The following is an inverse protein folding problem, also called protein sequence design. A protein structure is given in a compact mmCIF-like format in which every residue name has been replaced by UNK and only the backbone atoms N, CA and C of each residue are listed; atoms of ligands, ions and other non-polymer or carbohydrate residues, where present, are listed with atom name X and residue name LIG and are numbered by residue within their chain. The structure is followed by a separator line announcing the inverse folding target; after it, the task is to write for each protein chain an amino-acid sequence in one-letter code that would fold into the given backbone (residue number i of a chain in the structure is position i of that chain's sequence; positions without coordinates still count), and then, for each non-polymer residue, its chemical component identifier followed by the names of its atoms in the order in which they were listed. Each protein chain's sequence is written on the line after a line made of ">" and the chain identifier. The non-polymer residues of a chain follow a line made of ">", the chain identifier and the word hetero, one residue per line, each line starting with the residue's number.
data_IF_667650029474
#
_entry.id   IF_667650029474
#
_cell.length_a   1.000
_cell.length_b   1.000
_cell.length_c   1.000
_cell.angle_alpha   90.00
_cell.angle_beta   90.00
_cell.angle_gamma   90.00
#
_symmetry.space_group_name_H-M   'P 1'
#
loop_
_entity.id
_entity.type
_entity.pdbx_description
1 polymer ?
#
# COMPACT_ATOMS: atom_id res chain seq x y z
N UNK A 1 -9.50 11.59 4.92
CA UNK A 1 -9.72 11.76 3.71
C UNK A 1 -9.77 9.64 3.46
N UNK A 2 -10.23 9.17 3.46
CA UNK A 2 -9.89 7.43 3.53
C UNK A 2 -8.64 7.13 2.76
N UNK A 3 -7.85 6.00 3.55
CA UNK A 3 -6.74 5.60 2.56
C UNK A 3 -6.91 4.37 2.75
N UNK A 4 -7.36 4.27 1.57
CA UNK A 4 -7.47 2.48 0.79
C UNK A 4 -6.67 2.32 -0.04
N UNK A 5 -6.80 0.80 0.19
CA UNK A 5 -5.95 -0.12 -1.35
C UNK A 5 -7.22 -0.79 -1.93
N UNK A 6 -7.47 -0.36 -3.34
CA UNK A 6 -8.56 -0.77 -4.23
C UNK A 6 -7.29 -1.96 -5.04
N UNK A 7 -7.99 -3.28 -4.92
CA UNK A 7 -7.52 -4.59 -5.49
C UNK A 7 -8.15 -4.81 -6.96
N UNK A 8 -7.90 -5.02 -8.10
CA UNK A 8 -8.97 -5.18 -9.53
C UNK A 8 -8.08 -6.24 -9.90
N UNK A 9 -8.80 -6.75 -10.63
CA UNK A 9 -8.22 -8.07 -11.89
C UNK A 9 -7.49 -7.12 -12.94
N UNK A 10 -7.19 -8.11 -13.74
CA UNK A 10 -6.70 -7.36 -15.23
C UNK A 10 -7.76 -6.53 -16.17
N UNK A 11 -9.56 -7.09 -16.04
CA UNK A 11 -10.33 -6.94 -16.61
C UNK A 11 -10.87 -5.75 -15.95
N UNK A 12 -10.51 -5.08 -14.70
CA UNK A 12 -10.86 -3.86 -13.94
C UNK A 12 -11.71 -4.84 -12.75
N UNK A 13 -11.87 -5.63 -12.54
CA UNK A 13 -13.26 -6.78 -11.88
C UNK A 13 -12.74 -6.48 -10.32
N UNK A 14 -13.55 -6.12 -9.32
CA UNK A 14 -13.06 -6.06 -8.27
C UNK A 14 -12.54 -7.04 -7.34
N UNK A 15 -11.39 -7.27 -6.97
CA UNK A 15 -10.60 -8.08 -6.15
C UNK A 15 -11.17 -7.86 -4.49
N UNK A 16 -10.65 -6.58 -4.47
CA UNK A 16 -10.79 -6.89 -2.68
C UNK A 16 -10.59 -4.89 -2.54
N UNK A 17 -10.78 -4.06 -1.36
CA UNK A 17 -10.59 -3.39 -0.71
C UNK A 17 -9.92 -3.44 0.55
N UNK A 18 -8.78 -2.24 1.11
CA UNK A 18 -8.51 -2.82 2.24
C UNK A 18 -7.97 -1.31 2.84
N UNK A 19 -8.16 -1.49 4.30
CA UNK A 19 -8.15 0.77 4.56
C UNK A 19 -6.79 0.07 5.02
N UNK A 20 -6.04 0.93 4.88
CA UNK A 20 -4.61 1.15 5.11
C UNK A 20 -4.38 1.82 6.68
N UNK A 21 -3.25 1.38 7.27
CA UNK A 21 -3.49 1.87 8.56
C UNK A 21 -2.70 3.86 8.79
N UNK A 22 -3.57 4.51 9.20
CA UNK A 22 -2.94 5.77 9.04
C UNK A 22 -1.74 6.13 10.00
N UNK A 23 -1.84 5.27 10.86
CA UNK A 23 -0.40 5.60 11.50
C UNK A 23 0.93 5.34 11.30
N UNK A 24 0.69 4.25 10.01
CA UNK A 24 2.14 3.39 9.28
C UNK A 24 2.04 4.44 8.26
N UNK A 25 0.69 4.94 7.22
CA UNK A 25 0.52 5.41 5.97
C UNK A 25 -0.42 7.15 6.03
N UNK A 26 0.05 7.62 6.58
CA UNK A 26 -0.18 8.87 6.86
C UNK A 26 -0.66 9.97 5.36
N UNK A 27 0.01 9.84 4.51
CA UNK A 27 0.00 10.33 3.32
C UNK A 27 0.97 9.30 2.41
N UNK A 28 -0.11 8.24 1.86
CA UNK A 28 0.08 7.12 0.74
C UNK A 28 0.52 7.83 -0.44
N UNK A 29 1.56 7.58 -0.99
CA UNK A 29 1.92 8.43 -2.59
C UNK A 29 2.37 8.05 -3.60
N UNK A 30 2.85 6.41 -3.54
CA UNK A 30 3.38 5.51 -4.53
C UNK A 30 3.55 4.09 -3.80
N UNK A 31 3.46 3.19 -4.86
CA UNK A 31 3.34 2.28 -5.04
C UNK A 31 4.32 1.26 -6.01
N UNK A 32 5.07 0.42 -5.06
CA UNK A 32 5.30 -0.93 -6.56
C UNK A 32 6.35 -1.93 -5.78
N UNK A 33 6.83 -3.24 -6.81
CA UNK A 33 6.54 -4.72 -6.38
C UNK A 33 7.77 -4.91 -6.27
N UNK A 34 8.38 -5.57 -5.98
CA UNK A 34 9.63 -6.05 -5.76
C UNK A 34 9.52 -7.83 -6.71
N UNK A 35 10.67 -7.88 -7.31
CA UNK A 35 10.59 -9.29 -7.90
C UNK A 35 10.44 -10.50 -7.06
N UNK A 36 10.52 -10.50 -6.12
CA UNK A 36 9.45 -11.46 -5.26
C UNK A 36 8.09 -11.61 -5.17
N UNK A 37 7.40 -10.15 -5.58
CA UNK A 37 6.21 -9.66 -5.57
C UNK A 37 5.63 -9.20 -4.44
N UNK A 38 6.72 -8.90 -3.53
CA UNK A 38 6.55 -7.95 -2.10
C UNK A 38 5.78 -6.68 -2.73
N UNK A 39 5.45 -6.24 -2.21
CA UNK A 39 4.49 -4.57 -2.51
C UNK A 39 4.99 -3.82 -1.67
N UNK A 40 5.60 -2.66 -1.55
CA UNK A 40 5.90 -1.59 -1.15
C UNK A 40 5.20 -0.59 -1.30
N UNK A 41 5.04 0.50 -0.09
CA UNK A 41 4.32 1.83 -0.32
C UNK A 41 5.01 2.83 0.56
N UNK A 42 4.93 3.74 -0.23
CA UNK A 42 6.02 4.64 0.15
C UNK A 42 4.46 5.93 0.17
N UNK A 43 4.95 6.20 1.39
CA UNK A 43 4.50 7.67 2.15
C UNK A 43 5.25 8.89 3.28
N UNK A 44 4.97 10.00 2.56
CA UNK A 44 5.16 11.14 3.10
C UNK A 44 5.57 11.37 4.30
N UNK A 45 6.62 12.00 4.36
CA UNK A 45 6.76 12.14 5.89
C UNK A 45 6.62 13.75 5.98
N UNK A 46 5.05 13.50 6.74
CA UNK A 46 4.81 14.86 7.17
C UNK A 46 5.39 15.12 8.57
N UNK A 47 5.06 14.34 9.66
CA UNK A 47 5.90 14.91 11.07
C UNK A 47 6.66 13.50 11.08
N UNK A 48 6.65 12.77 10.23
CA UNK A 48 7.95 12.13 10.51
C UNK A 48 8.54 11.72 9.57
N UNK A 49 10.22 11.16 9.25
CA UNK A 49 10.67 10.68 8.17
C UNK A 49 9.78 9.86 7.23
N UNK A 50 10.33 10.20 5.86
CA UNK A 50 9.69 9.15 4.36
C UNK A 50 10.16 7.90 4.84
N UNK A 51 8.78 6.98 4.14
CA UNK A 51 8.90 5.42 4.96
C UNK A 51 8.59 4.82 3.88
N UNK A 52 9.30 3.47 3.71
CA UNK A 52 8.41 2.88 2.44
C UNK A 52 7.98 1.61 3.54
N UNK A 53 6.98 0.82 3.28
CA UNK A 53 6.12 0.24 3.95
C UNK A 53 6.14 -1.32 3.02
N UNK A 54 6.54 -2.15 3.84
CA UNK A 54 6.21 -3.30 2.91
C UNK A 54 5.36 -4.28 3.35
N UNK A 55 4.77 -4.78 2.41
CA UNK A 55 3.78 -5.87 3.07
C UNK A 55 4.42 -7.26 1.83
N UNK A 56 4.46 -8.39 2.98
CA UNK A 56 5.12 -9.50 2.48
C UNK A 56 3.81 -10.00 1.76
N UNK A 57 3.82 -10.97 0.28
CA UNK A 57 2.91 -11.67 -0.50
C UNK A 57 2.93 -13.25 0.21
N UNK A 58 3.43 -13.49 1.57
CA UNK A 58 3.47 -14.66 1.66
C UNK A 58 2.80 -15.28 3.11
N UNK A 59 2.01 -13.75 3.92
CA UNK A 59 1.28 -14.16 5.11
C UNK A 59 -0.02 -14.38 4.50
N UNK A 60 -0.71 -15.88 4.06
CA UNK A 60 -1.56 -16.25 4.40
C UNK A 60 -2.09 -16.84 5.89
#
# INVERSE_FOLDING_TARGET
>A
MDQTLLVLDRKGGYVGLYLLDEKLLPKAEGITFLANGDMLIATEGKDAPPRLVRHARGNR
#
